data_IF_151637750670
#
_entry.id   IF_151637750670
#
_cell.length_a   1.000
_cell.length_b   1.000
_cell.length_c   1.000
_cell.angle_alpha   90.00
_cell.angle_beta   90.00
_cell.angle_gamma   90.00
#
_symmetry.space_group_name_H-M   'P 1'
#
loop_
_entity.id
_entity.type
_entity.pdbx_description
1 polymer ?
#
# COMPACT_ATOMS: atom_id res chain seq x y z
N UNK A 1 5.81 25.89 -1.82
CA UNK A 1 5.62 24.74 -1.36
C UNK A 1 5.30 24.55 -0.26
N UNK A 2 4.49 24.60 0.13
CA UNK A 2 3.83 24.19 1.99
C UNK A 2 3.93 22.54 1.92
N UNK A 3 4.06 22.01 2.66
CA UNK A 3 4.21 21.35 3.59
C UNK A 3 3.25 20.11 3.00
N UNK A 4 2.06 20.95 2.61
CA UNK A 4 0.68 19.92 1.92
C UNK A 4 1.04 19.88 0.57
N UNK A 5 2.07 20.73 -0.47
CA UNK A 5 2.62 20.35 -1.30
C UNK A 5 3.83 19.18 -1.42
N UNK A 6 4.01 18.82 -0.45
CA UNK A 6 4.84 18.02 -0.70
C UNK A 6 4.39 15.95 -0.12
N UNK A 7 3.28 15.77 -0.23
CA UNK A 7 2.32 15.14 -0.39
C UNK A 7 1.99 14.55 -1.66
N UNK A 8 2.17 13.08 -1.71
CA UNK A 8 1.36 12.58 -3.03
C UNK A 8 0.44 11.26 -2.20
N UNK A 9 -0.85 11.87 -2.65
CA UNK A 9 -1.82 10.37 -2.64
C UNK A 9 -1.87 9.39 -3.63
N UNK A 10 -1.33 8.26 -3.24
CA UNK A 10 -1.47 7.70 -4.42
C UNK A 10 -2.90 6.43 -4.27
N UNK A 11 -3.65 6.45 -5.06
CA UNK A 11 -4.75 5.49 -5.22
C UNK A 11 -5.15 4.33 -5.78
N UNK A 12 -5.68 3.19 -5.45
CA UNK A 12 -6.09 1.78 -6.02
C UNK A 12 -7.17 2.26 -7.28
N UNK A 13 -7.46 1.41 -7.88
CA UNK A 13 -8.92 1.13 -8.53
C UNK A 13 -9.94 1.50 -7.51
N UNK A 14 -11.17 2.16 -7.78
CA UNK A 14 -12.56 2.65 -6.52
C UNK A 14 -12.08 3.45 -5.35
N UNK A 15 -10.48 3.34 -4.99
CA UNK A 15 -10.63 4.16 -3.71
C UNK A 15 -10.12 5.68 -3.63
N UNK A 16 -10.23 6.24 -4.59
CA UNK A 16 -9.64 7.70 -4.90
C UNK A 16 -10.90 8.52 -4.42
N UNK A 17 -11.92 8.18 -3.54
CA UNK A 17 -12.91 9.00 -3.19
C UNK A 17 -12.72 8.97 -1.40
N UNK A 18 -12.18 7.79 -0.87
CA UNK A 18 -11.89 7.40 -0.03
C UNK A 18 -10.47 7.99 0.54
N UNK A 19 -9.53 7.87 -0.24
CA UNK A 19 -8.16 8.32 -0.02
C UNK A 19 -8.32 10.12 -0.03
N UNK A 20 -9.18 10.94 -0.86
CA UNK A 20 -9.54 12.49 -0.95
C UNK A 20 -10.42 12.55 1.02
N UNK A 21 -11.35 11.52 1.45
CA UNK A 21 -11.91 11.27 2.36
C UNK A 21 -10.87 11.69 3.49
N UNK A 22 -10.11 10.51 3.27
CA UNK A 22 -8.79 10.20 4.33
C UNK A 22 -7.87 11.46 4.47
N UNK A 23 -7.46 12.20 3.33
CA UNK A 23 -6.65 13.18 3.31
C UNK A 23 -7.13 14.16 2.82
N UNK A 24 -8.30 15.34 3.47
CA UNK A 24 -9.00 16.02 3.11
C UNK A 24 -8.32 17.47 2.77
N UNK A 25 -6.88 17.33 3.23
CA UNK A 25 -6.07 18.41 3.46
C UNK A 25 -4.90 19.03 1.99
N UNK A 26 -4.29 17.82 0.97
CA UNK A 26 -3.71 17.97 0.16
C UNK A 26 -4.85 18.43 -0.86
N UNK A 27 -4.10 19.36 -2.02
CA UNK A 27 -5.22 19.91 -3.16
C UNK A 27 -4.69 19.08 -3.84
N UNK A 28 -5.79 18.79 -5.16
CA UNK A 28 -5.84 17.80 -6.17
C UNK A 28 -4.99 17.07 -6.62
N UNK A 29 -4.23 18.28 -7.14
CA UNK A 29 -3.13 18.19 -7.59
C UNK A 29 -1.94 16.88 -6.78
N UNK A 30 -1.97 16.70 -5.89
CA UNK A 30 -1.63 15.16 -4.99
C UNK A 30 -2.09 13.94 -4.93
N UNK A 31 -2.95 13.97 -5.67
CA UNK A 31 -3.82 12.84 -5.98
C UNK A 31 -3.35 12.17 -7.24
N UNK A 32 -2.85 11.17 -7.70
CA UNK A 32 -2.85 10.02 -8.36
C UNK A 32 -2.73 8.84 -8.37
N UNK A 33 -3.29 8.39 -9.42
CA UNK A 33 -3.58 6.76 -9.13
C UNK A 33 -2.18 6.24 -8.97
N UNK A 34 -2.23 4.94 -8.20
CA UNK A 34 -1.36 4.17 -7.66
C UNK A 34 -0.01 3.59 -9.08
N UNK A 35 1.07 3.76 -9.19
CA UNK A 35 2.27 3.51 -9.82
C UNK A 35 3.84 4.21 -9.83
N UNK A 36 4.44 3.74 -10.01
CA UNK A 36 5.39 3.76 -9.46
C UNK A 36 6.64 5.11 -10.48
N UNK A 37 5.52 5.20 -11.53
CA UNK A 37 6.08 6.33 -12.48
C UNK A 37 6.03 7.92 -11.72
N UNK A 38 4.59 7.90 -10.89
CA UNK A 38 4.16 9.10 -10.46
C UNK A 38 5.16 9.21 -8.94
N UNK A 39 5.33 8.45 -8.12
CA UNK A 39 6.57 8.52 -7.19
C UNK A 39 7.73 9.01 -7.69
N UNK A 40 8.61 8.20 -9.14
CA UNK A 40 9.23 8.35 -9.34
C UNK A 40 9.71 9.76 -9.72
N UNK A 41 8.64 10.53 -10.55
CA UNK A 41 8.48 11.79 -10.78
C UNK A 41 8.40 12.73 -9.59
N UNK A 42 7.62 12.25 -8.64
CA UNK A 42 7.08 13.32 -7.20
C UNK A 42 8.24 13.63 -6.81
N UNK A 43 9.20 12.49 -6.45
CA UNK A 43 10.76 12.10 -5.95
C UNK A 43 11.41 13.49 -6.55
N UNK A 44 11.68 13.32 -7.76
CA UNK A 44 12.59 14.40 -8.36
C UNK A 44 12.38 15.52 -7.96
N UNK A 45 11.14 16.05 -7.82
CA UNK A 45 10.24 17.56 -6.96
C UNK A 45 10.35 17.71 -5.81
N UNK A 46 11.14 16.74 -5.27
CA UNK A 46 11.50 17.35 -3.17
C UNK A 46 10.03 16.36 -2.70
N UNK A 47 9.24 15.36 -3.13
CA UNK A 47 8.43 14.59 -2.04
C UNK A 47 8.95 14.20 -0.80
N UNK A 48 8.30 14.48 -0.12
CA UNK A 48 8.76 13.73 1.64
C UNK A 48 7.99 13.08 2.17
N UNK A 49 6.33 12.72 1.28
CA UNK A 49 5.25 11.87 1.99
C UNK A 49 4.70 11.12 0.51
N UNK A 50 4.49 10.02 0.90
CA UNK A 50 3.70 9.48 -0.03
C UNK A 50 2.58 8.47 1.13
N UNK A 51 1.56 8.97 0.66
CA UNK A 51 0.14 7.45 1.40
C UNK A 51 -0.57 7.20 0.13
N UNK A 52 -0.74 5.66 0.32
CA UNK A 52 -1.11 4.93 -0.94
C UNK A 52 -2.37 4.63 0.04
N UNK A 53 -3.64 4.85 -0.56
CA UNK A 53 -4.66 3.92 -0.05
C UNK A 53 -6.22 2.93 -1.33
N UNK A 54 -5.61 1.86 -1.42
CA UNK A 54 -5.30 0.69 -2.11
C UNK A 54 -6.30 -0.64 -1.57
N UNK A 55 -6.58 -1.41 -2.28
CA UNK A 55 -7.21 -2.81 -1.90
C UNK A 55 -5.73 -3.76 -1.95
N UNK A 56 -6.12 -5.07 -1.98
CA UNK A 56 -5.05 -5.96 -1.90
C UNK A 56 -4.52 -6.40 -3.11
N UNK A 57 -5.32 -6.09 -4.46
CA UNK A 57 -4.92 -6.37 -5.54
C UNK A 57 -4.14 -5.16 -6.15
N UNK A 58 -3.80 -4.12 -5.90
CA UNK A 58 -2.96 -2.93 -6.40
C UNK A 58 -1.78 -3.00 -5.18
N UNK A 59 -2.05 -3.51 -4.02
CA UNK A 59 -0.89 -3.46 -3.22
C UNK A 59 0.11 -4.83 -3.97
N UNK A 60 -0.52 -6.04 -3.88
CA UNK A 60 0.27 -7.22 -4.04
C UNK A 60 0.70 -7.05 -5.72
N UNK A 61 0.22 -5.90 -6.98
CA UNK A 61 0.61 -5.36 -8.17
C UNK A 61 1.66 -4.80 -7.91
N UNK A 62 1.72 -3.92 -7.17
CA UNK A 62 2.74 -3.08 -6.73
C UNK A 62 3.91 -3.38 -6.42
N UNK A 63 3.91 -4.96 -5.00
CA UNK A 63 5.03 -5.35 -5.27
C UNK A 63 5.71 -6.18 -6.20
N UNK A 64 4.79 -6.58 -6.80
CA UNK A 64 5.55 -7.27 -8.10
C UNK A 64 5.97 -8.29 -7.93
N UNK A 65 5.30 -9.35 -6.64
CA UNK A 65 5.64 -10.82 -5.97
C UNK A 65 4.61 -11.87 -5.96
N UNK A 66 4.77 -12.68 -7.28
CA UNK A 66 3.74 -13.75 -6.71
C UNK A 66 3.61 -14.59 -5.39
N UNK A 67 4.61 -14.24 -4.87
CA UNK A 67 4.56 -15.52 -3.68
C UNK A 67 4.19 -14.52 -2.47
N UNK A 68 4.10 -13.35 -2.08
CA UNK A 68 3.96 -12.72 -1.33
C UNK A 68 2.88 -13.16 -0.53
N UNK A 69 1.28 -13.18 -0.79
CA UNK A 69 0.39 -13.38 -0.27
C UNK A 69 0.50 -14.69 0.93
N UNK A 70 1.32 -16.01 0.14
CA UNK A 70 1.20 -17.07 1.09
C UNK A 70 2.63 -16.69 1.79
N UNK A 71 3.40 -16.13 1.92
CA UNK A 71 4.31 -15.73 2.55
C UNK A 71 4.03 -14.44 3.69
N UNK A 72 3.19 -13.75 3.62
CA UNK A 72 2.42 -13.23 4.13
C UNK A 72 2.06 -14.21 5.49
N UNK A 73 1.20 -14.79 4.82
CA UNK A 73 0.45 -15.90 5.70
C UNK A 73 0.68 -16.80 6.78
N UNK A 74 2.05 -17.25 6.07
CA UNK A 74 2.88 -18.04 7.22
C UNK A 74 3.54 -17.11 7.92
N UNK A 75 4.32 -16.00 7.56
CA UNK A 75 4.69 -15.22 8.87
C UNK A 75 3.87 -14.68 9.99
N UNK A 76 2.65 -14.56 9.28
CA UNK A 76 1.64 -14.35 10.51
C UNK A 76 0.56 -14.92 11.18
N UNK A 77 1.41 -15.84 11.13
CA UNK A 77 0.87 -17.12 11.87
C UNK A 77 -0.55 -17.92 10.91
N UNK A 78 -0.40 -17.46 9.86
CA UNK A 78 -1.73 -18.29 9.64
C UNK A 78 -1.95 -19.87 9.52
N UNK A 79 -0.30 -20.34 9.62
CA UNK A 79 -0.30 -22.11 9.21
C UNK A 79 -0.11 -22.34 7.81
N UNK A 80 0.25 -23.63 7.68
CA UNK A 80 0.41 -24.11 6.08
C UNK A 80 -0.89 -24.35 5.50
N UNK A 81 -2.15 -24.85 6.25
CA UNK A 81 -3.03 -25.50 5.36
C UNK A 81 -3.46 -23.92 4.71
N UNK A 82 -3.90 -22.57 5.90
CA UNK A 82 -4.23 -21.44 5.05
C UNK A 82 -3.51 -21.30 3.74
N UNK A 83 -1.99 -20.62 4.31
CA UNK A 83 -1.07 -20.39 3.26
C UNK A 83 -1.19 -21.56 1.77
N UNK A 84 -1.56 -22.53 1.58
CA UNK A 84 -1.56 -23.26 0.46
C UNK A 84 -2.86 -22.67 0.14
N UNK A 85 -3.75 -22.61 0.92
CA UNK A 85 -5.16 -22.22 -0.12
C UNK A 85 -5.53 -21.11 -0.54
N UNK A 86 -4.61 -19.92 0.29
CA UNK A 86 -3.94 -18.52 -0.62
C UNK A 86 -2.90 -18.57 -1.53
N UNK A 87 -2.09 -19.37 -1.35
CA UNK A 87 -1.63 -19.48 -2.41
C UNK A 87 -2.13 -20.17 -4.02
N UNK A 88 -2.88 -21.24 -3.53
CA UNK A 88 -3.60 -21.23 -4.42
C UNK A 88 -5.42 -20.52 -5.22
N UNK A 89 -5.33 -19.13 -5.11
CA UNK A 89 -6.47 -18.25 -5.18
C UNK A 89 -6.42 -17.76 -6.38
N UNK A 90 -7.30 -17.68 -7.06
CA UNK A 90 -7.36 -17.56 -8.25
C UNK A 90 -6.85 -16.07 -8.41
N UNK A 91 -7.55 -14.99 -7.43
CA UNK A 91 -7.31 -13.81 -7.52
C UNK A 91 -6.82 -13.00 -6.06
N UNK A 92 -6.38 -12.00 -6.29
CA UNK A 92 -5.59 -11.56 -4.79
C UNK A 92 -6.74 -11.41 -3.71
N UNK A 93 -7.97 -10.81 -4.50
CA UNK A 93 -9.47 -10.89 -3.50
C UNK A 93 -9.96 -12.21 -3.09
N UNK A 94 -9.59 -13.13 -3.67
CA UNK A 94 -10.08 -14.66 -2.85
C UNK A 94 -9.01 -14.84 -1.76
N UNK A 95 -7.58 -14.81 -2.29
CA UNK A 95 -6.89 -14.55 -0.71
C UNK A 95 -7.05 -13.74 0.56
N UNK A 96 -8.08 -12.53 -0.13
CA UNK A 96 -8.34 -11.88 1.11
C UNK A 96 -9.22 -11.99 1.98
N UNK A 97 -10.37 -12.36 0.86
CA UNK A 97 -11.66 -13.37 1.51
C UNK A 97 -11.38 -14.52 2.49
N UNK A 98 -10.41 -15.35 1.93
CA UNK A 98 -9.94 -16.80 2.90
C UNK A 98 -9.24 -16.18 4.68
N UNK A 99 -8.38 -14.89 3.92
CA UNK A 99 -7.88 -14.24 5.37
C UNK A 99 -8.58 -13.97 6.21
N UNK A 100 -10.05 -13.15 5.70
CA UNK A 100 -11.08 -12.79 6.62
C UNK A 100 -11.82 -13.65 6.98
N UNK A 101 -11.86 -14.74 6.55
CA UNK A 101 -12.87 -15.97 6.79
C UNK A 101 -12.02 -16.97 8.04
N UNK A 102 -10.98 -16.59 8.11
CA UNK A 102 -10.14 -17.38 8.75
C UNK A 102 -9.73 -16.41 10.31
N UNK A 103 -10.45 -15.30 10.22
CA UNK A 103 -9.63 -14.27 11.10
C UNK A 103 -8.54 -13.83 11.11
N UNK A 104 -7.45 -13.92 10.24
CA UNK A 104 -5.99 -13.52 9.61
C UNK A 104 -5.91 -11.95 8.97
N UNK A 105 -6.92 -11.52 8.55
CA UNK A 105 -7.15 -10.22 8.00
C UNK A 105 -6.00 -9.04 8.53
N UNK A 106 -6.54 -8.85 9.81
CA UNK A 106 -5.81 -7.50 10.58
C UNK A 106 -4.46 -8.00 10.45
N UNK A 107 -3.93 -9.08 10.65
CA UNK A 107 -2.31 -9.17 10.64
C UNK A 107 -1.81 -9.22 9.39
N UNK A 108 -2.70 -9.94 8.88
CA UNK A 108 -1.97 -10.25 7.65
C UNK A 108 -1.83 -8.80 6.53
N UNK A 109 -3.16 -8.38 6.67
CA UNK A 109 -3.37 -6.92 5.87
C UNK A 109 -2.24 -5.75 6.25
N UNK A 110 -1.88 -5.49 7.37
CA UNK A 110 -1.20 -5.11 8.28
C UNK A 110 0.32 -5.15 7.41
N UNK A 111 0.71 -6.42 7.42
CA UNK A 111 2.11 -7.15 6.97
C UNK A 111 1.64 -6.61 5.38
N UNK A 112 0.68 -6.62 4.65
CA UNK A 112 0.88 -6.53 3.28
C UNK A 112 0.90 -5.00 3.24
N UNK A 113 0.73 -4.07 3.79
CA UNK A 113 0.75 -2.57 3.65
C UNK A 113 2.44 -2.36 4.60
N UNK A 114 2.72 -3.03 5.28
CA UNK A 114 4.59 -3.32 5.62
C UNK A 114 4.95 -3.29 4.19
N UNK A 115 5.25 -4.71 3.77
CA UNK A 115 5.59 -4.86 2.55
C UNK A 115 5.85 -3.97 1.45
N UNK A 116 4.52 -3.17 1.47
CA UNK A 116 4.19 -2.18 -0.19
C UNK A 116 4.70 -0.53 0.84
N UNK A 117 5.18 -0.48 1.64
CA UNK A 117 5.30 0.61 2.50
C UNK A 117 7.00 0.64 2.27
N UNK A 118 7.58 -0.77 2.06
CA UNK A 118 9.10 -0.44 2.35
C UNK A 118 9.46 -0.79 0.71
N UNK A 119 8.64 -1.05 -0.05
CA UNK A 119 8.62 -0.81 -1.25
C UNK A 119 8.81 0.55 -2.08
N UNK A 120 7.66 1.11 -1.97
CA UNK A 120 7.40 2.38 -1.63
C UNK A 120 8.94 2.96 -0.98
N UNK A 121 9.27 2.85 -0.22
CA UNK A 121 10.32 3.62 0.16
C UNK A 121 11.79 3.07 -0.28
N UNK A 122 11.93 1.89 -0.98
CA UNK A 122 12.71 1.74 -1.57
C UNK A 122 12.78 2.55 -2.91
N UNK A 123 11.78 2.61 -3.71
CA UNK A 123 12.17 2.95 -5.21
C UNK A 123 11.65 4.48 -5.16
N UNK A 124 11.61 5.11 -4.26
CA UNK A 124 11.78 6.74 -3.87
C UNK A 124 13.36 6.83 -3.27
N UNK A 125 14.02 5.76 -2.94
CA UNK A 125 15.48 5.82 -2.36
C UNK A 125 16.35 6.09 -3.82
N UNK A 126 15.77 5.08 -4.87
CA UNK A 126 16.25 4.47 -6.12
C UNK A 126 16.22 5.64 -6.59
N UNK A 127 14.97 6.28 -6.73
CA UNK A 127 14.81 7.50 -7.94
C UNK A 127 15.32 9.29 -6.95
N UNK A 128 16.06 9.13 -5.53
CA UNK A 128 16.61 10.19 -5.20
C UNK A 128 17.75 9.46 -5.26
N UNK A 129 18.73 8.64 -6.09
CA UNK A 129 19.70 8.79 -6.10
C UNK A 129 20.83 8.33 -4.38
N UNK A 130 19.50 7.91 -3.68
CA UNK A 130 20.17 7.84 -1.80
C UNK A 130 20.18 6.38 -1.61
N UNK A 131 20.92 5.80 -0.88
CA UNK A 131 20.84 5.04 -0.04
C UNK A 131 19.39 4.47 1.22
N UNK A 132 19.21 6.08 1.37
CA UNK A 132 18.20 5.78 2.61
C UNK A 132 16.83 6.89 1.79
N UNK A 133 15.69 6.20 2.27
CA UNK A 133 14.69 7.01 1.43
C UNK A 133 14.60 8.43 1.88
N UNK A 134 14.48 9.22 1.16
CA UNK A 134 14.12 10.35 1.78
C UNK A 134 12.54 11.00 1.77
N UNK A 135 12.27 10.02 1.49
CA UNK A 135 10.14 10.02 1.60
C UNK A 135 9.53 8.77 2.87
N UNK A 136 8.75 9.36 3.42
CA UNK A 136 8.35 8.78 4.31
C UNK A 136 6.87 8.21 3.74
N UNK A 137 6.93 6.19 3.84
CA UNK A 137 5.14 6.15 3.20
C UNK A 137 4.33 5.63 4.20
N UNK A 138 3.25 5.69 3.88
CA UNK A 138 2.03 5.45 4.49
C UNK A 138 1.08 4.55 3.34
N UNK A 139 0.92 3.35 3.89
CA UNK A 139 -0.08 2.52 3.29
C UNK A 139 -1.63 1.92 4.07
N UNK A 140 -2.56 2.41 2.93
CA UNK A 140 -3.71 1.73 4.06
C UNK A 140 -4.75 1.12 2.88
N UNK A 141 -4.80 -0.57 3.74
CA UNK A 141 -5.61 -0.90 3.13
C UNK A 141 -7.15 -0.94 3.41
N UNK A 142 -8.00 -0.61 2.13
CA UNK A 142 -9.22 -0.41 1.91
C UNK A 142 -10.12 -2.08 1.79
N UNK A 143 -10.81 -1.74 2.24
CA UNK A 143 -11.93 -3.38 2.25
C UNK A 143 -12.36 -3.85 0.42
N UNK A 144 -12.83 -4.55 -0.26
CA UNK A 144 -13.14 -4.97 -1.24
C UNK A 144 -14.37 -3.81 -1.96
N UNK A 145 -14.94 -2.87 -1.18
CA UNK A 145 -15.77 -1.92 -1.36
C UNK A 145 -14.71 -0.44 -2.01
N UNK A 146 -13.56 -0.79 -1.43
CA UNK A 146 -12.70 0.76 -1.14
C UNK A 146 -12.98 1.99 -0.25
N UNK A 147 -14.32 1.81 0.77
CA UNK A 147 -14.65 2.46 1.07
C UNK A 147 -14.15 2.49 2.44
N UNK A 148 -14.16 1.42 3.18
CA UNK A 148 -13.61 1.63 4.86
C UNK A 148 -12.59 0.46 5.03
N UNK A 149 -11.17 1.18 5.64
CA UNK A 149 -9.90 1.10 6.43
C UNK A 149 -9.93 -0.33 7.02
N UNK A 150 -9.14 -1.33 6.60
CA UNK A 150 -8.77 -2.85 7.04
C UNK A 150 -7.67 -2.49 7.15
N UNK A 151 -6.34 -2.02 7.01
CA UNK A 151 -5.26 -2.07 7.94
C UNK A 151 -4.57 -0.74 7.34
N UNK A 152 -3.59 -0.11 7.98
CA UNK A 152 -2.34 0.76 8.03
C UNK A 152 -1.03 0.12 8.35
N UNK A 153 -0.51 1.12 7.72
CA UNK A 153 0.87 0.80 8.03
C UNK A 153 2.10 1.98 7.88
N UNK A 154 2.92 2.42 8.28
CA UNK A 154 3.64 3.16 7.83
C UNK A 154 4.32 4.71 8.80
N UNK A 155 4.27 5.69 8.76
CA UNK A 155 5.21 6.73 9.56
C UNK A 155 5.00 7.58 8.27
N UNK A 156 4.52 9.55 9.53
CA UNK A 156 4.26 10.33 8.60
C UNK A 156 5.90 11.22 8.78
N UNK A 157 5.63 11.76 7.22
CA UNK A 157 6.94 13.01 7.68
C UNK A 157 6.87 14.04 8.33
N UNK A 158 7.95 14.30 9.32
CA UNK A 158 8.17 15.22 9.96
C UNK A 158 8.33 16.54 10.08
#
# INVERSE_FOLDING_TARGET
MTADDRTLVMYGDGARDAARRMMPKPPDACFAPVGAAALRAAVKDGLEQVVLVAGVAEQVAFLDDPGALESITLDMDGGAALAAEVAGAATPRDAYELWEAAGKLGPCGRELCRRTAGELERLAAEAAGSAVSPVAAQVVLVDAAGERMVGMFGRMAR
#
